data_IF_257903583003
#
_entry.id   IF_257903583003
#
_cell.length_a   1.000
_cell.length_b   1.000
_cell.length_c   1.000
_cell.angle_alpha   90.00
_cell.angle_beta   90.00
_cell.angle_gamma   90.00
#
_symmetry.space_group_name_H-M   'P 1'
#
loop_
_entity.id
_entity.type
_entity.pdbx_description
1 polymer ?
#
# COMPACT_ATOMS: atom_id res chain seq x y z
N UNK A 1 5.81 16.72 -3.10
CA UNK A 1 5.67 15.34 -3.50
C UNK A 1 6.74 14.39 -3.03
N UNK A 2 5.92 13.56 -1.85
CA UNK A 2 7.03 12.53 -1.15
C UNK A 2 6.09 11.40 -1.87
N UNK A 3 7.51 10.39 -1.84
CA UNK A 3 7.15 9.31 -3.09
C UNK A 3 7.14 8.02 -1.78
N UNK A 4 5.95 7.28 -2.38
CA UNK A 4 6.34 5.80 -1.49
C UNK A 4 7.71 5.51 -1.34
N UNK A 5 7.66 4.91 0.14
CA UNK A 5 9.01 4.02 0.85
C UNK A 5 8.69 2.78 0.03
N UNK A 6 8.34 1.79 -0.19
CA UNK A 6 8.49 1.02 -0.76
C UNK A 6 7.64 0.87 -1.98
N UNK A 7 8.18 -0.30 -3.04
CA UNK A 7 7.30 -0.33 -4.21
C UNK A 7 6.62 -1.17 -3.80
N UNK A 8 5.03 -1.13 -4.03
CA UNK A 8 3.57 -2.05 -3.66
C UNK A 8 2.81 -2.32 -4.31
N UNK A 9 2.07 -3.48 -4.74
CA UNK A 9 1.30 -3.96 -5.98
C UNK A 9 0.46 -3.25 -5.98
N UNK A 10 -0.72 -2.83 -7.10
CA UNK A 10 -1.62 -2.29 -7.22
C UNK A 10 -1.36 -0.78 -6.85
N UNK A 11 -0.08 0.26 -6.72
CA UNK A 11 -0.01 1.70 -6.57
C UNK A 11 -0.47 2.66 -7.66
N UNK A 12 -1.31 3.25 -7.15
CA UNK A 12 -2.07 4.20 -8.03
C UNK A 12 -1.62 5.55 -8.64
N UNK A 13 -0.50 5.74 -8.35
CA UNK A 13 0.56 6.69 -9.45
C UNK A 13 -0.28 6.70 -10.74
N UNK A 14 -0.33 5.79 -11.29
CA UNK A 14 -1.03 6.16 -12.88
C UNK A 14 -2.65 6.55 -12.61
N UNK A 15 -3.37 6.40 -11.24
CA UNK A 15 -4.35 6.41 -11.42
C UNK A 15 -5.09 7.83 -10.36
N UNK A 16 -3.89 8.88 -10.09
CA UNK A 16 -3.78 9.72 -9.57
C UNK A 16 -4.95 10.90 -9.66
N UNK A 17 -4.41 11.42 -11.17
CA UNK A 17 -5.55 12.46 -11.84
C UNK A 17 -6.52 11.69 -12.18
N UNK A 18 -7.40 10.53 -12.18
CA UNK A 18 -8.04 10.23 -12.15
C UNK A 18 -9.34 10.08 -10.89
N UNK A 19 -8.26 9.52 -10.04
CA UNK A 19 -8.62 9.80 -8.30
C UNK A 19 -9.25 11.78 -7.74
N UNK A 20 -8.09 12.40 -8.15
CA UNK A 20 -8.32 13.42 -7.93
C UNK A 20 -9.39 14.61 -8.23
N UNK A 21 -9.88 14.17 -9.94
CA UNK A 21 -11.01 14.70 -10.74
C UNK A 21 -12.14 13.99 -9.91
N UNK A 22 -12.33 13.26 -9.00
CA UNK A 22 -13.35 12.83 -8.24
C UNK A 22 -13.44 13.55 -6.38
N UNK A 23 -12.70 13.97 -6.10
CA UNK A 23 -12.31 14.38 -5.25
C UNK A 23 -13.21 15.56 -4.43
N UNK A 24 -13.67 15.84 -3.29
CA UNK A 24 -14.74 17.39 -2.76
C UNK A 24 -13.62 18.51 -3.24
N UNK A 25 -14.20 19.51 -3.31
CA UNK A 25 -13.85 20.72 -3.62
C UNK A 25 -12.55 21.13 -2.27
N UNK A 26 -13.20 20.38 -0.71
CA UNK A 26 -12.35 21.09 0.06
C UNK A 26 -12.98 19.21 1.25
N UNK A 27 -12.32 18.98 1.89
CA UNK A 27 -12.30 18.39 2.88
C UNK A 27 -11.49 18.61 4.15
N UNK A 28 -11.77 17.80 5.55
CA UNK A 28 -10.87 18.17 6.57
C UNK A 28 -9.94 17.45 7.16
N UNK A 29 -10.65 16.09 7.31
CA UNK A 29 -8.88 14.86 7.50
C UNK A 29 -9.09 14.32 6.13
N UNK A 30 -8.42 13.37 5.99
CA UNK A 30 -8.23 12.51 5.28
C UNK A 30 -7.84 10.78 5.61
N UNK A 31 -8.62 9.76 4.95
CA UNK A 31 -8.41 8.61 5.78
C UNK A 31 -8.32 7.23 4.68
N UNK A 32 -7.21 6.71 4.38
CA UNK A 32 -6.99 5.60 3.51
C UNK A 32 -6.77 4.28 4.52
N UNK A 33 -7.98 3.27 4.31
CA UNK A 33 -8.03 2.47 5.80
C UNK A 33 -7.34 0.98 4.61
N UNK A 34 -6.74 1.47 3.68
CA UNK A 34 -5.87 0.26 2.35
C UNK A 34 -4.89 0.94 2.20
N UNK A 35 -3.88 1.32 2.75
CA UNK A 35 -2.87 2.44 2.61
C UNK A 35 -1.82 1.52 1.61
N UNK A 36 -1.67 0.71 2.07
CA UNK A 36 -0.56 -0.24 0.85
C UNK A 36 0.71 0.64 0.94
N UNK A 37 1.09 0.74 -0.40
CA UNK A 37 2.13 1.54 -0.58
C UNK A 37 2.28 3.28 -0.13
N UNK A 38 0.96 3.83 0.09
CA UNK A 38 0.72 5.04 0.40
C UNK A 38 0.18 6.30 -0.65
N UNK A 39 0.39 5.48 -2.16
CA UNK A 39 0.71 6.25 -3.48
C UNK A 39 0.00 7.53 -3.13
N UNK A 40 -1.59 7.52 -2.69
CA UNK A 40 -2.43 8.40 -2.85
C UNK A 40 -2.33 9.52 -1.62
N UNK A 41 -1.79 8.91 -0.69
CA UNK A 41 -1.89 9.59 0.91
C UNK A 41 -0.59 10.53 0.91
N UNK A 42 0.55 9.79 0.53
CA UNK A 42 1.88 10.72 0.08
C UNK A 42 2.21 12.19 -1.18
N UNK A 43 1.33 11.43 -1.88
CA UNK A 43 0.97 13.10 -3.25
C UNK A 43 -0.25 14.04 -2.78
N UNK A 44 -0.94 13.57 -1.74
CA UNK A 44 -1.80 14.50 -0.91
C UNK A 44 -0.97 15.02 -0.10
N UNK A 45 -0.93 15.08 0.59
CA UNK A 45 0.09 15.23 1.90
C UNK A 45 -1.01 15.67 2.85
N UNK A 46 -1.82 15.28 3.60
CA UNK A 46 -2.84 15.68 4.22
C UNK A 46 -2.40 15.79 5.77
N UNK A 47 -2.59 17.10 5.86
CA UNK A 47 -2.54 17.82 7.19
C UNK A 47 -3.05 16.91 8.38
N UNK A 48 -3.85 16.19 7.93
CA UNK A 48 -4.61 15.15 9.71
C UNK A 48 -5.31 14.27 9.04
N UNK A 49 -5.21 13.29 9.43
CA UNK A 49 -6.51 11.80 9.33
C UNK A 49 -5.36 10.77 9.82
N UNK A 50 -5.99 9.70 9.14
CA UNK A 50 -5.52 8.50 9.50
C UNK A 50 -5.54 7.26 8.27
N UNK A 51 -4.22 6.89 8.45
CA UNK A 51 -3.61 5.35 7.36
C UNK A 51 -4.17 4.10 8.33
N UNK A 52 -4.79 2.99 7.56
CA UNK A 52 -4.37 1.99 7.99
C UNK A 52 -4.16 1.14 7.05
N UNK A 53 -3.43 -0.47 7.78
CA UNK A 53 -3.62 -1.43 7.00
C UNK A 53 -3.48 -2.88 7.79
N UNK A 54 -4.28 -4.12 7.19
CA UNK A 54 -4.54 -5.33 7.67
C UNK A 54 -3.11 -5.87 7.67
N UNK A 55 -2.12 -5.19 6.98
CA UNK A 55 -0.97 -5.97 7.10
C UNK A 55 0.09 -5.33 8.52
N UNK A 56 0.70 -6.14 9.14
CA UNK A 56 1.58 -6.00 10.54
C UNK A 56 2.31 -5.38 10.52
N UNK A 57 2.80 -5.83 9.42
CA UNK A 57 4.95 -5.61 9.12
C UNK A 57 4.54 -4.09 8.30
N UNK A 58 4.17 -3.99 7.31
CA UNK A 58 3.90 -2.60 6.46
C UNK A 58 3.49 -1.26 7.70
N UNK A 59 2.30 -1.44 8.59
CA UNK A 59 1.81 -1.08 9.28
C UNK A 59 3.55 -0.36 10.53
N UNK A 60 4.06 -1.52 10.90
CA UNK A 60 5.12 -1.07 12.00
C UNK A 60 5.56 -0.38 11.11
N UNK A 61 6.17 -0.50 9.79
CA UNK A 61 7.04 0.60 9.07
C UNK A 61 6.80 1.51 9.34
N UNK A 62 5.39 1.89 8.86
CA UNK A 62 4.71 3.27 8.65
C UNK A 62 4.96 4.12 10.05
N UNK A 63 4.84 3.28 11.46
CA UNK A 63 5.39 4.04 12.60
C UNK A 63 6.64 4.13 12.72
N UNK A 64 7.42 3.27 12.46
CA UNK A 64 8.82 3.11 12.52
C UNK A 64 9.15 4.68 11.86
N UNK A 65 8.61 4.59 10.57
CA UNK A 65 9.37 5.67 9.81
C UNK A 65 8.57 7.25 10.40
N UNK A 66 8.00 7.20 11.04
CA UNK A 66 7.46 8.31 11.81
C UNK A 66 7.31 8.85 13.04
N UNK A 67 8.10 7.70 13.64
CA UNK A 67 8.63 7.78 15.18
C UNK A 67 10.00 7.92 15.37
N UNK A 68 10.76 7.28 14.05
CA UNK A 68 12.10 6.73 14.22
C UNK A 68 12.72 6.90 12.76
N UNK A 69 12.79 7.86 11.88
CA UNK A 69 13.73 8.01 11.05
C UNK A 69 14.85 7.92 11.01
N UNK A 70 15.48 8.18 11.90
CA UNK A 70 17.25 8.76 11.80
C UNK A 70 17.56 7.25 12.36
N UNK A 71 17.16 6.24 13.17
CA UNK A 71 17.26 4.91 13.57
C UNK A 71 17.51 4.30 12.46
N UNK A 72 15.67 4.33 11.85
CA UNK A 72 15.52 3.67 10.43
C UNK A 72 16.60 3.74 9.26
N UNK A 73 16.86 4.51 9.09
CA UNK A 73 18.23 5.69 8.15
C UNK A 73 19.47 4.88 8.50
N UNK A 74 20.12 4.79 9.71
CA UNK A 74 21.13 4.22 9.86
C UNK A 74 21.31 2.56 10.10
N UNK A 75 20.04 2.10 10.40
CA UNK A 75 19.70 0.78 10.14
C UNK A 75 20.33 0.33 9.01
N UNK A 76 19.29 0.92 7.90
CA UNK A 76 19.41 0.66 6.32
C UNK A 76 20.76 1.00 5.96
N UNK A 77 21.42 2.02 6.20
CA UNK A 77 22.85 1.99 5.85
C UNK A 77 23.91 1.44 6.18
N UNK A 78 23.42 0.50 7.75
CA UNK A 78 24.55 -0.80 8.03
C UNK A 78 24.45 -2.07 6.89
N UNK A 79 23.40 -2.34 6.32
CA UNK A 79 23.21 -3.70 5.63
C UNK A 79 23.90 -3.34 4.48
N UNK A 80 25.19 -4.21 4.08
CA UNK A 80 25.89 -4.99 2.62
C UNK A 80 25.00 -5.54 1.62
N UNK A 81 25.90 -5.31 0.52
CA UNK A 81 25.74 -5.71 -0.88
C UNK A 81 24.71 -6.56 -0.84
N UNK A 82 23.46 -7.23 -1.49
CA UNK A 82 22.57 -8.31 -1.25
C UNK A 82 23.38 -9.69 -2.00
N UNK A 83 24.63 -9.18 -3.17
CA UNK A 83 25.04 -10.78 -3.84
C UNK A 83 26.47 -10.68 -2.35
N UNK A 84 26.80 -9.95 -1.67
CA UNK A 84 27.76 -10.26 -1.03
C UNK A 84 27.66 -11.71 -0.17
N UNK A 85 29.18 -11.81 0.64
CA UNK A 85 28.83 -13.08 1.33
C UNK A 85 27.77 -13.13 3.19
N UNK A 86 27.37 -13.64 3.51
CA UNK A 86 26.45 -13.95 4.84
C UNK A 86 27.49 -13.30 5.76
N UNK A 87 27.00 -12.81 6.49
CA UNK A 87 27.57 -12.36 8.01
C UNK A 87 27.48 -13.08 8.62
N UNK A 88 29.22 -13.87 8.96
CA UNK A 88 29.14 -14.62 10.02
C UNK A 88 29.15 -14.57 11.11
N UNK A 89 28.88 -13.71 11.94
CA UNK A 89 28.37 -12.56 13.36
C UNK A 89 26.80 -12.86 13.51
N UNK A 90 26.16 -13.07 12.06
CA UNK A 90 24.95 -12.57 12.36
C UNK A 90 23.94 -14.31 12.35
N UNK A 91 22.21 -13.97 12.85
CA UNK A 91 21.95 -15.19 12.51
C UNK A 91 21.67 -15.91 10.74
N UNK A 92 21.78 -17.41 10.81
CA UNK A 92 21.41 -18.00 9.45
C UNK A 92 22.65 -17.29 8.73
N UNK A 93 23.83 -17.37 8.80
CA UNK A 93 25.28 -17.35 7.78
C UNK A 93 25.38 -18.42 7.28
N UNK A 94 24.76 -19.63 7.53
CA UNK A 94 25.08 -20.99 6.89
C UNK A 94 23.57 -21.64 6.21
N UNK A 95 22.96 -21.80 7.18
CA UNK A 95 21.57 -22.21 6.86
C UNK A 95 20.06 -21.21 7.20
N UNK A 96 19.13 -21.64 6.92
CA UNK A 96 17.88 -20.91 7.38
C UNK A 96 17.04 -21.67 8.31
N UNK A 97 15.71 -21.37 8.93
CA UNK A 97 15.17 -21.72 9.88
C UNK A 97 14.74 -23.26 9.48
N UNK A 98 14.54 -23.54 8.31
CA UNK A 98 14.53 -24.75 7.29
C UNK A 98 15.29 -25.72 7.16
N UNK A 99 16.60 -25.31 7.77
CA UNK A 99 17.66 -26.22 6.95
C UNK A 99 18.02 -26.09 5.49
N UNK A 100 17.53 -25.24 4.91
CA UNK A 100 18.33 -24.67 3.60
C UNK A 100 19.41 -23.81 3.73
N UNK A 101 20.19 -23.94 2.66
CA UNK A 101 21.65 -23.57 2.79
C UNK A 101 21.28 -21.71 2.08
N UNK A 102 22.23 -20.96 2.66
CA UNK A 102 22.09 -19.26 2.38
C UNK A 102 23.52 -19.51 1.74
N UNK A 103 22.91 -18.57 0.25
CA UNK A 103 24.15 -18.20 -0.53
C UNK A 103 24.22 -16.84 -0.64
N UNK A 104 23.94 -15.87 -0.21
CA UNK A 104 24.22 -14.95 -0.13
C UNK A 104 23.72 -14.25 0.94
N UNK A 105 24.47 -12.99 1.24
CA UNK A 105 23.81 -11.66 2.43
C UNK A 105 22.20 -11.63 2.27
N UNK A 106 21.86 -11.22 0.83
CA UNK A 106 20.39 -11.26 0.48
C UNK A 106 19.12 -12.44 1.71
N UNK A 107 20.29 -13.37 1.00
CA UNK A 107 19.40 -15.03 1.57
C UNK A 107 19.34 -14.79 3.15
N UNK A 108 20.15 -14.55 3.76
CA UNK A 108 20.14 -14.30 5.14
C UNK A 108 19.41 -13.09 6.01
N UNK A 109 19.32 -12.06 5.45
CA UNK A 109 18.76 -11.06 5.63
C UNK A 109 16.73 -11.02 5.36
N UNK A 110 16.79 -11.91 4.72
CA UNK A 110 15.32 -12.67 4.40
C UNK A 110 15.12 -13.94 5.05
N UNK A 111 16.12 -14.82 5.36
CA UNK A 111 15.75 -15.90 6.75
C UNK A 111 15.39 -14.73 7.94
N UNK A 112 16.48 -14.26 8.34
CA UNK A 112 16.14 -13.04 9.36
C UNK A 112 14.67 -11.93 9.46
N UNK A 113 14.70 -11.88 8.36
CA UNK A 113 12.90 -11.19 8.19
C UNK A 113 11.56 -12.56 8.45
N UNK A 114 12.21 -13.64 8.14
CA UNK A 114 10.74 -14.54 8.44
C UNK A 114 11.26 -15.04 9.85
N UNK A 115 11.66 -14.40 10.47
CA UNK A 115 11.66 -14.63 12.31
C UNK A 115 10.30 -15.04 12.52
N UNK A 116 9.47 -13.93 12.73
CA UNK A 116 8.17 -13.69 13.32
C UNK A 116 7.40 -14.74 12.93
N UNK A 117 7.19 -15.57 11.61
CA UNK A 117 6.20 -16.19 11.55
C UNK A 117 6.47 -18.04 12.03
N UNK A 118 8.43 -17.65 12.18
CA UNK A 118 8.51 -19.38 12.42
C UNK A 118 9.04 -19.11 14.01
N UNK A 119 9.40 -18.25 14.49
CA UNK A 119 9.85 -18.21 15.84
C UNK A 119 9.02 -17.23 16.99
N UNK A 120 8.38 -16.49 16.66
CA UNK A 120 7.50 -15.67 17.16
C UNK A 120 8.31 -14.64 17.10
N UNK A 121 9.37 -14.41 17.37
CA UNK A 121 10.37 -13.12 17.63
C UNK A 121 10.30 -12.25 16.64
N UNK A 122 10.55 -10.75 17.11
CA UNK A 122 10.86 -9.42 16.20
C UNK A 122 11.29 -8.64 16.77
N UNK A 123 12.57 -7.52 16.28
CA UNK A 123 12.61 -6.37 16.63
C UNK A 123 12.01 -5.55 15.93
N UNK A 124 11.03 -4.72 16.00
CA UNK A 124 10.31 -4.19 15.54
C UNK A 124 11.07 -2.74 14.32
N UNK A 125 12.24 -2.87 14.66
CA UNK A 125 12.74 -1.82 14.09
C UNK A 125 13.74 -2.41 12.87
N UNK A 126 14.62 -3.61 13.04
CA UNK A 126 14.91 -4.46 12.48
C UNK A 126 14.08 -4.91 11.58
N UNK A 127 12.65 -4.91 11.54
CA UNK A 127 11.79 -5.69 10.55
C UNK A 127 11.47 -4.96 9.39
N UNK A 128 11.26 -3.38 10.04
CA UNK A 128 11.29 -1.97 9.17
C UNK A 128 12.06 -1.92 7.95
N UNK A 129 13.47 -2.45 8.73
CA UNK A 129 14.59 -1.87 7.88
C UNK A 129 14.57 -3.09 7.03
N UNK A 130 14.55 -4.28 7.42
CA UNK A 130 14.34 -5.34 6.36
C UNK A 130 13.72 -5.46 5.37
N UNK A 131 12.44 -5.12 5.78
CA UNK A 131 11.42 -4.86 4.99
C UNK A 131 11.93 -3.90 3.86
N UNK A 132 11.96 -3.02 3.74
CA UNK A 132 12.81 -1.68 2.83
C UNK A 132 13.96 -2.81 1.98
N UNK A 133 14.74 -3.09 2.87
CA UNK A 133 15.91 -3.90 2.25
C UNK A 133 15.38 -4.75 1.57
N UNK A 134 14.69 -5.79 1.64
CA UNK A 134 14.58 -6.94 1.38
C UNK A 134 13.60 -5.97 -0.10
N UNK A 135 12.23 -5.52 0.15
CA UNK A 135 11.21 -4.77 -0.95
C UNK A 135 12.54 -3.92 -2.60
N UNK A 136 13.43 -3.07 -2.04
CA UNK A 136 13.95 -2.25 -2.80
C UNK A 136 15.05 -3.39 -3.48
N UNK A 137 16.01 -4.74 -2.83
CA UNK A 137 16.68 -5.31 -3.76
C UNK A 137 16.34 -6.71 -4.00
N UNK A 138 14.76 -7.02 -4.12
CA UNK A 138 14.20 -8.21 -4.33
C UNK A 138 13.16 -7.97 -6.03
N UNK A 139 13.43 -9.28 -6.36
CA UNK A 139 12.74 -9.37 -8.15
C UNK A 139 11.68 -8.07 -7.91
N UNK A 140 11.79 -7.13 -9.04
CA UNK A 140 10.18 -6.21 -9.08
C UNK A 140 9.94 -5.36 -7.52
N UNK A 141 10.79 -5.59 -6.88
CA UNK A 141 10.34 -4.79 -5.40
C UNK A 141 8.95 -5.29 -4.75
N UNK A 142 8.46 -6.93 -5.28
CA UNK A 142 7.42 -7.39 -4.93
C UNK A 142 7.53 -7.68 -2.70
N UNK A 143 5.50 -7.28 -2.21
CA UNK A 143 5.33 -8.29 -1.14
C UNK A 143 4.91 -9.42 -1.95
N UNK A 144 5.48 -10.65 -0.99
CA UNK A 144 4.94 -11.75 -1.19
C UNK A 144 5.53 -12.58 0.11
N UNK A 145 4.11 -13.15 0.53
CA UNK A 145 4.25 -13.95 1.16
C UNK A 145 4.06 -15.66 1.42
N UNK A 146 4.45 -16.88 1.85
CA UNK A 146 4.10 -17.78 1.99
C UNK A 146 3.10 -18.42 2.73
N UNK A 147 2.25 -19.34 2.46
CA UNK A 147 1.48 -20.03 3.87
C UNK A 147 1.73 -19.70 5.13
N UNK A 148 2.82 -20.42 5.49
CA UNK A 148 3.40 -20.23 6.72
C UNK A 148 3.58 -18.71 7.18
N UNK A 149 3.10 -17.33 6.27
CA UNK A 149 3.88 -16.16 6.86
C UNK A 149 4.73 -15.80 6.16
N UNK A 150 5.94 -16.59 5.23
CA UNK A 150 6.94 -16.09 5.29
C UNK A 150 7.69 -15.44 4.03
N UNK A 151 8.29 -14.29 3.94
CA UNK A 151 8.54 -13.73 2.63
C UNK A 151 9.03 -14.37 1.71
N UNK A 152 8.50 -14.56 0.45
CA UNK A 152 9.03 -15.61 -0.53
C UNK A 152 9.35 -15.07 -1.78
N UNK A 153 9.98 -13.87 -1.92
CA UNK A 153 10.56 -13.50 -2.88
C UNK A 153 11.98 -13.34 -3.15
N UNK A 154 12.66 -14.09 -4.21
CA UNK A 154 14.37 -13.81 -4.61
C UNK A 154 14.48 -12.70 -4.99
N UNK A 155 15.82 -12.28 -5.00
CA UNK A 155 16.90 -11.29 -4.53
C UNK A 155 16.55 -10.86 -6.62
N UNK A 156 17.02 -9.18 -6.89
CA UNK A 156 16.61 -9.20 -7.78
C UNK A 156 18.06 -8.78 -8.90
N UNK A 157 17.62 -8.30 -10.09
CA UNK A 157 18.88 -8.41 -10.75
C UNK A 157 18.95 -6.39 -10.55
N UNK A 158 20.12 -6.16 -10.02
CA UNK A 158 20.24 -4.67 -9.69
C UNK A 158 21.54 -4.15 -9.63
N UNK A 159 22.01 -3.12 -10.61
CA UNK A 159 23.10 -2.72 -10.87
C UNK A 159 23.85 -1.91 -9.69
N UNK A 160 22.69 -1.03 -8.84
CA UNK A 160 23.26 -0.57 -8.09
C UNK A 160 21.76 0.36 -7.00
N UNK A 161 21.39 -0.68 -6.47
CA UNK A 161 19.84 -1.01 -5.50
C UNK A 161 20.14 0.05 -4.54
N UNK A 162 20.23 1.91 -4.76
CA UNK A 162 19.44 2.68 -3.55
C UNK A 162 18.23 2.18 -2.69
N UNK A 163 18.23 1.55 -1.66
CA UNK A 163 17.71 1.17 -1.01
C UNK A 163 17.13 1.97 0.45
N UNK A 164 18.62 2.51 0.46
CA UNK A 164 18.05 3.58 2.15
C UNK A 164 17.19 4.76 1.59
N UNK A 165 17.15 5.61 0.52
CA UNK A 165 16.06 6.81 -0.04
C UNK A 165 15.85 7.57 1.17
N UNK A 166 17.19 8.17 1.88
CA UNK A 166 17.29 8.80 2.93
C UNK A 166 16.49 10.08 3.10
N UNK A 167 16.03 11.00 1.71
CA UNK A 167 15.65 12.06 1.80
C UNK A 167 13.72 12.04 1.42
N UNK A 168 13.62 10.67 1.40
CA UNK A 168 11.99 9.83 1.08
C UNK A 168 11.55 9.39 2.27
N UNK A 169 12.14 8.68 3.55
CA UNK A 169 12.03 8.55 4.36
C UNK A 169 11.65 9.73 5.66
N UNK A 170 12.55 10.62 5.30
CA UNK A 170 12.76 12.12 6.00
C UNK A 170 11.14 12.72 5.92
N UNK A 171 10.90 12.69 4.50
CA UNK A 171 9.78 13.75 3.85
C UNK A 171 8.22 12.88 4.34
N UNK A 172 8.42 11.67 4.33
CA UNK A 172 7.15 10.34 4.91
C UNK A 172 6.98 10.70 6.27
N UNK A 173 8.20 10.62 7.49
CA UNK A 173 8.48 11.07 8.50
C UNK A 173 7.79 12.10 9.00
N UNK A 174 7.66 13.41 8.31
CA UNK A 174 6.95 15.32 8.00
C UNK A 174 5.59 14.68 7.43
N UNK A 175 5.27 14.01 6.80
CA UNK A 175 3.71 14.08 6.61
C UNK A 175 3.18 13.11 7.34
N UNK A 176 3.70 11.96 7.74
CA UNK A 176 3.30 11.05 8.91
C UNK A 176 3.11 11.86 10.19
N UNK A 177 3.64 12.65 10.78
CA UNK A 177 3.91 13.54 11.65
C UNK A 177 2.55 14.07 12.77
N UNK A 178 1.25 13.96 11.82
CA UNK A 178 -0.11 14.39 12.04
C UNK A 178 -1.41 12.96 11.88
N UNK A 179 -0.34 12.50 11.71
CA UNK A 179 -1.64 11.55 11.17
C UNK A 179 -1.45 9.91 12.04
N UNK A 180 -2.70 9.26 12.14
CA UNK A 180 -3.03 8.53 12.95
C UNK A 180 -2.57 6.41 12.29
N UNK A 181 -1.62 5.99 12.84
CA UNK A 181 -1.18 5.04 11.96
C UNK A 181 -1.91 3.50 12.61
N UNK A 182 -3.01 3.08 12.01
CA UNK A 182 -3.99 1.63 12.56
C UNK A 182 -3.55 0.37 11.81
N UNK A 183 -3.50 -0.54 12.41
CA UNK A 183 -3.29 -2.16 12.29
C UNK A 183 -4.40 -2.99 12.67
N UNK A 184 -5.90 -2.10 12.23
CA UNK A 184 -7.34 -2.97 11.94
C UNK A 184 -7.79 -3.35 11.22
N UNK A 185 -8.70 -3.94 11.29
CA UNK A 185 -10.08 -3.88 9.96
C UNK A 185 -10.70 -2.73 9.65
N UNK A 186 -10.82 -2.69 8.29
CA UNK A 186 -11.17 -1.13 7.59
C UNK A 186 -12.58 -0.71 8.20
N UNK A 187 -13.05 -1.72 8.42
CA UNK A 187 -14.39 -0.68 9.35
C UNK A 187 -13.66 0.43 10.64
N UNK A 188 -13.03 -0.14 11.13
CA UNK A 188 -12.14 1.36 12.14
C UNK A 188 -12.48 2.34 11.67
N UNK A 189 -12.42 2.59 10.27
CA UNK A 189 -13.06 4.49 9.71
C UNK A 189 -14.10 4.74 10.08
N UNK A 190 -15.20 3.99 10.29
CA UNK A 190 -16.55 3.93 11.09
C UNK A 190 -16.56 4.63 12.48
N UNK A 191 -15.22 4.72 13.10
CA UNK A 191 -14.85 5.41 14.29
C UNK A 191 -14.47 7.02 14.76
N UNK A 192 -13.68 7.03 13.58
CA UNK A 192 -13.04 8.25 13.29
C UNK A 192 -13.00 9.08 12.23
N UNK A 193 -13.88 8.52 11.16
CA UNK A 193 -14.47 9.66 10.48
C UNK A 193 -15.77 10.44 10.32
N UNK A 194 -15.89 11.90 10.70
CA UNK A 194 -16.83 12.69 10.72
C UNK A 194 -17.32 13.23 9.52
N UNK A 195 -18.23 13.52 9.45
CA UNK A 195 -18.90 14.61 8.51
C UNK A 195 -18.02 15.41 7.32
N UNK A 196 -18.05 15.66 6.75
CA UNK A 196 -16.72 16.65 5.46
C UNK A 196 -15.42 15.81 5.45
N UNK A 197 -15.40 15.04 6.38
CA UNK A 197 -13.78 14.09 6.15
C UNK A 197 -13.87 13.29 4.64
N UNK A 198 -12.52 12.84 4.04
CA UNK A 198 -12.58 12.31 2.97
C UNK A 198 -12.18 10.89 3.15
N UNK A 199 -12.46 10.23 2.72
CA UNK A 199 -12.02 8.09 2.95
C UNK A 199 -12.18 7.87 1.58
N UNK A 200 -10.76 7.39 1.33
CA UNK A 200 -10.34 6.71 -0.16
C UNK A 200 -10.26 4.98 0.35
N UNK A 201 -10.87 4.03 -0.39
CA UNK A 201 -10.82 3.13 -0.20
C UNK A 201 -9.96 2.11 -1.47
N UNK A 202 -8.68 1.71 -1.14
CA UNK A 202 -8.34 0.73 -1.87
C UNK A 202 -7.98 -0.92 -2.08
N UNK A 203 -9.29 -1.53 -1.96
CA UNK A 203 -9.07 -2.72 -1.27
C UNK A 203 -8.53 -3.80 -2.76
N UNK A 204 -7.82 -4.84 -1.72
CA UNK A 204 -7.89 -6.09 -2.72
C UNK A 204 -9.25 -6.16 -3.93
N UNK A 205 -8.54 -6.32 -5.20
CA UNK A 205 -9.51 -6.38 -5.90
C UNK A 205 -10.19 -8.10 -6.30
N UNK A 206 -11.78 -7.87 -6.59
CA UNK A 206 -12.33 -8.74 -6.71
C UNK A 206 -11.54 -9.85 -8.14
N UNK A 207 -11.68 -10.60 -7.83
CA UNK A 207 -10.92 -11.20 -9.52
C UNK A 207 -12.37 -11.23 -10.74
N UNK A 208 -11.90 -10.71 -11.62
CA UNK A 208 -12.54 -10.79 -13.10
C UNK A 208 -12.98 -12.15 -13.41
N UNK A 209 -12.62 -13.20 -13.29
CA UNK A 209 -13.30 -14.32 -13.52
C UNK A 209 -13.80 -15.64 -12.20
N UNK A 210 -14.60 -16.35 -12.36
CA UNK A 210 -15.15 -17.76 -11.74
C UNK A 210 -14.15 -18.80 -11.08
N UNK A 211 -13.23 -18.52 -12.46
CA UNK A 211 -12.18 -19.79 -12.95
C UNK A 211 -10.44 -19.04 -12.63
N UNK A 212 -10.28 -18.08 -12.41
CA UNK A 212 -8.77 -17.88 -11.80
C UNK A 212 -9.62 -17.35 -10.44
N UNK A 213 -8.75 -18.99 -10.07
CA UNK A 213 -8.84 -19.13 -8.73
C UNK A 213 -8.71 -18.15 -7.22
N UNK A 214 -10.07 -17.76 -6.95
CA UNK A 214 -10.02 -17.11 -5.69
C UNK A 214 -9.17 -17.29 -4.34
N UNK A 215 -7.99 -18.39 -4.40
CA UNK A 215 -7.33 -19.02 -3.71
C UNK A 215 -5.79 -18.92 -3.77
N UNK A 216 -5.27 -17.64 -4.63
CA UNK A 216 -4.20 -17.39 -4.63
C UNK A 216 -3.62 -16.27 -4.56
N UNK A 217 -3.94 -15.05 -3.76
CA UNK A 217 -3.73 -13.89 -3.44
C UNK A 217 -4.17 -13.22 -2.10
N UNK A 218 -4.44 -14.15 -1.21
CA UNK A 218 -3.69 -13.57 0.34
C UNK A 218 -3.83 -14.90 0.98
N UNK A 219 -2.93 -15.50 1.87
CA UNK A 219 -3.07 -16.58 3.12
C UNK A 219 -3.78 -16.22 3.83
N UNK A 220 -4.15 -14.44 4.02
CA UNK A 220 -5.16 -13.87 4.96
C UNK A 220 -6.60 -12.65 4.66
N UNK A 221 -7.42 -13.67 3.52
CA UNK A 221 -8.29 -13.38 3.30
C UNK A 221 -8.99 -11.72 3.48
N UNK A 222 -8.86 -11.28 1.43
CA UNK A 222 -10.30 -10.00 1.72
C UNK A 222 -10.97 -11.05 0.62
N UNK A 223 -12.14 -11.29 0.92
CA UNK A 223 -13.26 -12.21 0.21
C UNK A 223 -14.11 -11.40 -0.56
N UNK A 224 -15.45 -12.01 -0.99
CA UNK A 224 -16.36 -11.59 -1.34
C UNK A 224 -17.49 -11.10 -0.04
N UNK A 225 -17.15 -11.79 0.99
CA UNK A 225 -18.16 -10.96 2.29
C UNK A 225 -17.82 -9.93 2.46
N UNK A 226 -16.20 -9.44 2.34
CA UNK A 226 -15.53 -8.54 2.74
C UNK A 226 -15.88 -7.30 1.33
N UNK A 227 -16.04 -7.42 0.07
CA UNK A 227 -16.57 -6.50 -0.23
C UNK A 227 -17.68 -6.02 -0.09
N UNK A 228 -18.86 -6.82 0.18
CA UNK A 228 -19.99 -6.54 0.79
C UNK A 228 -19.97 -5.78 1.52
N UNK A 229 -19.32 -6.05 2.91
CA UNK A 229 -18.93 -5.07 3.98
C UNK A 229 -18.56 -3.96 3.25
N UNK A 230 -17.38 -3.86 2.46
CA UNK A 230 -16.81 -2.21 2.39
C UNK A 230 -18.06 -1.91 1.33
N UNK A 231 -19.01 -2.37 0.95
CA UNK A 231 -20.11 -1.36 0.26
C UNK A 231 -21.45 -0.98 1.47
N UNK A 232 -21.58 -2.05 2.64
CA UNK A 232 -22.18 -1.07 3.69
C UNK A 232 -21.31 -0.32 4.26
N UNK A 233 -19.84 -0.34 4.49
CA UNK A 233 -19.24 0.89 5.36
C UNK A 233 -19.53 1.86 4.63
N UNK A 234 -19.18 1.90 3.25
CA UNK A 234 -18.98 2.93 2.16
C UNK A 234 -20.81 3.15 2.37
N UNK A 235 -21.50 3.36 1.92
CA UNK A 235 -22.78 3.69 2.30
C UNK A 235 -23.27 4.25 3.72
N UNK A 236 -22.80 3.54 4.67
CA UNK A 236 -22.62 4.10 6.15
C UNK A 236 -22.14 5.46 6.30
N UNK A 237 -20.93 5.54 5.35
CA UNK A 237 -20.24 6.85 5.38
C UNK A 237 -20.81 7.61 4.92
N UNK A 238 -21.24 7.53 3.49
CA UNK A 238 -22.30 8.62 3.09
C UNK A 238 -23.23 9.25 3.71
N UNK A 239 -24.37 8.11 4.15
CA UNK A 239 -25.01 8.67 5.09
C UNK A 239 -25.10 9.45 6.61
N UNK A 240 -23.97 9.63 6.81
CA UNK A 240 -22.77 10.62 7.72
C UNK A 240 -22.41 11.57 7.11
N UNK A 241 -22.85 11.92 5.74
CA UNK A 241 -22.34 13.00 5.02
C UNK A 241 -20.61 12.83 4.86
N UNK A 242 -19.94 12.15 5.14
CA UNK A 242 -18.54 12.08 4.74
C UNK A 242 -18.79 11.57 2.98
N UNK A 243 -17.37 12.35 2.66
CA UNK A 243 -16.98 12.01 0.88
C UNK A 243 -16.46 10.75 1.27
N UNK A 244 -16.85 9.98 0.06
CA UNK A 244 -16.41 8.52 0.00
C UNK A 244 -15.77 8.41 -1.42
N UNK A 245 -14.33 8.04 -1.65
CA UNK A 245 -13.85 7.18 -3.15
C UNK A 245 -13.47 5.53 -3.33
N UNK A 246 -13.77 4.96 -4.25
CA UNK A 246 -13.23 3.41 -3.96
C UNK A 246 -12.85 3.62 -5.13
N UNK A 247 -11.87 2.99 -5.34
CA UNK A 247 -11.39 2.16 -6.32
C UNK A 247 -11.13 0.53 -6.26
N UNK A 248 -11.82 -0.20 -7.47
CA UNK A 248 -11.70 -1.92 -7.48
C UNK A 248 -12.07 -1.52 -9.06
N UNK A 249 -12.27 -2.97 -9.28
CA UNK A 249 -12.00 -3.95 -10.48
C UNK A 249 -13.68 -3.47 -10.67
N UNK A 250 -13.51 -3.99 -12.11
CA UNK A 250 -14.91 -3.35 -12.96
C UNK A 250 -16.33 -4.42 -12.95
N UNK A 251 -16.29 -5.54 -12.31
CA UNK A 251 -17.22 -6.36 -11.62
C UNK A 251 -18.41 -6.14 -10.27
N UNK A 252 -17.57 -5.21 -9.69
CA UNK A 252 -18.40 -4.20 -8.71
C UNK A 252 -18.94 -2.71 -9.19
N UNK A 253 -18.71 -2.73 -10.62
CA UNK A 253 -20.04 -1.05 -11.08
C UNK A 253 -21.30 -1.22 -10.65
N UNK A 254 -21.55 -2.23 -11.17
CA UNK A 254 -23.21 -3.03 -10.53
C UNK A 254 -23.45 -2.72 -8.80
N UNK A 255 -22.67 -3.01 -8.28
CA UNK A 255 -22.52 -2.88 -6.64
C UNK A 255 -23.19 -1.83 -6.23
N UNK A 256 -21.81 -0.96 -6.54
CA UNK A 256 -21.83 0.45 -6.26
C UNK A 256 -23.20 1.33 -6.76
N UNK A 257 -23.19 1.04 -8.38
CA UNK A 257 -24.15 2.23 -8.52
C UNK A 257 -25.62 1.66 -8.31
N UNK A 258 -25.54 0.64 -7.47
CA UNK A 258 -27.06 0.28 -6.79
C UNK A 258 -27.03 1.11 -5.60
N UNK A 259 -25.94 1.49 -4.89
CA UNK A 259 -26.03 2.68 -3.73
C UNK A 259 -26.28 3.48 -3.79
N UNK A 260 -26.41 4.18 -4.94
CA UNK A 260 -26.52 5.37 -5.53
C UNK A 260 -25.30 6.57 -5.43
N UNK A 261 -24.12 5.50 -5.46
CA UNK A 261 -22.77 6.15 -5.85
C UNK A 261 -22.77 6.57 -7.58
N UNK A 262 -21.92 7.44 -7.66
CA UNK A 262 -21.33 7.60 -9.04
C UNK A 262 -19.91 6.79 -9.48
N UNK A 263 -20.39 5.87 -10.37
CA UNK A 263 -19.25 4.99 -10.75
C UNK A 263 -19.07 5.39 -12.19
N UNK A 264 -17.80 5.74 -12.50
CA UNK A 264 -16.84 5.96 -13.52
C UNK A 264 -15.92 4.95 -13.61
N UNK A 265 -15.55 3.92 -15.23
CA UNK A 265 -14.65 3.27 -15.72
C UNK A 265 -13.16 3.99 -15.99
N UNK A 266 -12.01 3.46 -15.82
CA UNK A 266 -11.07 4.17 -16.25
C UNK A 266 -10.53 2.77 -16.72
N UNK A 267 -9.64 2.75 -17.98
CA UNK A 267 -8.98 2.28 -18.82
C UNK A 267 -7.00 2.30 -17.77
N UNK A 268 -6.91 1.09 -17.04
CA UNK A 268 -5.98 1.04 -16.39
C UNK A 268 -5.29 0.33 -17.11
N UNK A 269 -3.93 0.88 -17.74
CA UNK A 269 -3.13 -0.22 -18.50
C UNK A 269 -1.71 -1.47 -17.54
N UNK A 270 -2.31 -2.56 -16.84
CA UNK A 270 -1.74 -3.37 -16.48
C UNK A 270 -0.66 -3.71 -16.99
N UNK A 271 0.98 -3.35 -16.94
CA UNK A 271 1.86 -3.53 -17.88
C UNK A 271 2.50 -4.81 -17.02
N UNK A 272 1.66 -6.57 -17.14
CA UNK A 272 2.11 -7.46 -16.32
C UNK A 272 1.34 -8.67 -17.88
N UNK A 273 2.33 -8.30 -19.22
CA UNK A 273 1.96 -9.67 -20.12
C UNK A 273 3.43 -8.86 -21.18
N UNK A 274 3.99 -10.31 -21.57
CA UNK A 274 4.97 -10.49 -22.78
C UNK A 274 4.79 -10.85 -24.06
N UNK A 275 3.02 -10.87 -24.08
CA UNK A 275 2.45 -11.10 -25.30
C UNK A 275 1.58 -9.99 -25.45
N UNK A 276 1.33 -9.36 -26.74
CA UNK A 276 0.79 -8.39 -27.12
C UNK A 276 -0.42 -8.17 -28.02
N UNK A 277 -0.59 -10.05 -27.65
CA UNK A 277 -2.38 -10.61 -28.25
C UNK A 277 -3.80 -10.52 -27.39
N UNK A 278 -3.07 -10.69 -25.90
CA UNK A 278 -3.73 -10.88 -24.82
C UNK A 278 -4.66 -9.32 -24.19
N UNK A 279 -4.33 -8.10 -24.44
CA UNK A 279 -4.59 -7.41 -23.79
C UNK A 279 -6.17 -7.25 -24.42
N UNK A 280 -6.72 -7.93 -23.07
CA UNK A 280 -8.00 -7.24 -22.21
C UNK A 280 -8.07 -6.28 -21.34
N UNK A 281 -8.96 -5.26 -22.12
CA UNK A 281 -8.59 -3.78 -20.89
C UNK A 281 -9.57 -4.39 -19.73
N UNK A 282 -8.19 -4.35 -18.47
CA UNK A 282 -9.35 -4.67 -17.57
C UNK A 282 -9.87 -3.57 -16.88
N UNK A 283 -11.31 -3.64 -16.99
CA UNK A 283 -11.77 -2.02 -16.48
C UNK A 283 -11.95 -1.96 -15.04
N UNK A 284 -11.15 -0.97 -14.72
CA UNK A 284 -11.28 -0.76 -13.54
C UNK A 284 -12.29 0.78 -13.14
N UNK A 285 -12.98 0.40 -11.68
CA UNK A 285 -13.69 1.87 -11.70
C UNK A 285 -13.33 2.10 -10.65
N UNK A 286 -13.96 3.75 -10.70
CA UNK A 286 -13.89 4.22 -9.74
C UNK A 286 -15.63 4.65 -9.19
N UNK A 287 -15.56 4.77 -7.91
CA UNK A 287 -17.03 4.61 -7.48
C UNK A 287 -17.25 5.83 -6.46
N UNK A 288 -18.09 6.91 -6.37
CA UNK A 288 -17.76 8.40 -5.40
C UNK A 288 -19.31 8.81 -5.33
N UNK A 289 -19.76 9.05 -3.54
CA UNK A 289 -21.00 10.17 -3.67
C UNK A 289 -20.51 11.52 -3.33
N UNK A 290 -19.30 11.56 -3.96
CA UNK A 290 -19.12 13.35 -4.31
C UNK A 290 -20.12 13.67 -5.54
N UNK A 291 -20.61 14.88 -5.49
CA UNK A 291 -21.68 15.20 -6.56
C UNK A 291 -20.48 15.79 -7.75
N UNK A 292 -21.03 15.94 -9.14
CA UNK A 292 -20.25 16.26 -10.02
C UNK A 292 -20.10 17.72 -9.39
N UNK A 293 -21.37 18.50 -8.85
CA UNK A 293 -20.97 20.41 -9.04
C UNK A 293 -19.63 20.07 -8.02
N UNK A 294 -19.31 19.34 -7.34
CA UNK A 294 -18.44 19.73 -6.49
C UNK A 294 -17.35 18.93 -5.94
N UNK A 295 -16.96 18.88 -7.56
CA UNK A 295 -15.49 17.78 -7.77
C UNK A 295 -14.76 18.52 -8.49
N UNK A 296 -13.52 18.43 -8.07
CA UNK A 296 -12.73 18.99 -9.04
C UNK A 296 -12.54 18.84 -10.29
N UNK A 297 -12.02 20.31 -10.92
CA UNK A 297 -12.57 20.19 -13.06
C UNK A 297 -10.63 19.63 -12.56
N UNK A 298 -10.70 18.45 -13.51
CA UNK A 298 -9.54 17.81 -14.26
C UNK A 298 -8.24 18.79 -14.79
N UNK A 299 -7.88 18.87 -13.78
CA UNK A 299 -6.65 20.36 -14.31
C UNK A 299 -6.32 21.63 -12.99
N UNK A 300 -7.55 21.55 -11.93
CA UNK A 300 -7.04 22.25 -10.96
C UNK A 300 -5.92 22.92 -10.25
N UNK A 301 -5.21 21.11 -10.07
CA UNK A 301 -3.76 21.23 -9.02
C UNK A 301 -2.90 22.20 -9.89
N UNK A 302 -3.12 21.99 -11.76
CA UNK A 302 -1.66 22.86 -12.35
C UNK A 302 -2.11 24.19 -11.40
N UNK A 303 -3.08 24.94 -11.22
CA UNK A 303 -3.73 26.81 -10.84
C UNK A 303 -3.64 26.56 -9.50
N UNK A 304 -3.28 25.63 -8.18
CA UNK A 304 -4.07 26.45 -7.07
C UNK A 304 -2.44 25.55 -6.43
N UNK A 305 -1.74 25.32 -6.86
CA UNK A 305 -0.26 24.77 -6.15
C UNK A 305 0.87 25.81 -6.36
N UNK A 306 0.70 26.67 -6.70
CA UNK A 306 1.23 27.48 -7.19
C UNK A 306 1.85 29.08 -6.25
N UNK A 307 0.25 29.46 -5.71
CA UNK A 307 0.14 30.97 -5.41
C UNK A 307 0.00 30.51 -3.90
N UNK A 308 1.02 31.23 -3.38
CA UNK A 308 0.75 31.68 -1.30
C UNK A 308 0.38 30.39 -0.73
N UNK A 309 2.04 29.99 -0.69
CA UNK A 309 2.92 30.19 0.49
C UNK A 309 4.44 29.35 0.71
#
# INVERSE_FOLDING_TARGET
MVEPILKWAGGKRQLLDALYARFPDSFDRYHEPFVGGGALFFDLEPNAGTINDANPRLVSLYERVRDEPGRLIERLESFADPESEPDPDLPYAETTQRGRDVESYYYQQRARFNDRPYTGEYDPLEEAALLVYLNRTCYNGLYRENADGGFNVPIGRYADPDWIKRDRIRRASETLADVEVYNRDFEYVLDVADPGDLVYFDPPYEPMSLTADFTAYSADGFDREDQERLIEVATTLDDRGVNVLVSNSGVTYDRYAATGFHVDTVDATRAINSDGDGREAVDEVIATNVSGSDRLDAGQRALSTFEDR
#
